data_IF_034264626755
#
_entry.id   IF_034264626755
#
_cell.length_a   1.000
_cell.length_b   1.000
_cell.length_c   1.000
_cell.angle_alpha   90.00
_cell.angle_beta   90.00
_cell.angle_gamma   90.00
#
_symmetry.space_group_name_H-M   'P 1'
#
loop_
_entity.id
_entity.type
_entity.pdbx_description
1 polymer ?
#
# COMPACT_ATOMS: atom_id res chain seq x y z
N UNK A 1 -5.56 -5.85 -64.69
CA UNK A 1 -5.21 -4.56 -63.62
C UNK A 1 -5.93 -4.09 -62.25
N UNK A 2 -5.94 -4.07 -61.57
CA UNK A 2 -7.27 -4.23 -60.93
C UNK A 2 -6.62 -2.72 -59.85
N UNK A 3 -7.76 -1.36 -60.52
CA UNK A 3 -7.17 -0.12 -60.01
C UNK A 3 -7.84 -0.18 -58.33
N UNK A 4 -7.43 0.12 -57.38
CA UNK A 4 -8.15 0.68 -56.03
C UNK A 4 -8.79 1.16 -56.37
N UNK A 5 -9.73 1.13 -55.76
CA UNK A 5 -10.82 2.21 -55.89
C UNK A 5 -10.63 3.49 -54.69
N UNK A 6 -10.72 4.49 -55.24
CA UNK A 6 -10.38 5.98 -54.29
C UNK A 6 -10.71 5.87 -53.22
N UNK A 7 -12.07 4.88 -52.64
CA UNK A 7 -12.35 4.68 -51.09
C UNK A 7 -11.74 3.93 -50.56
N UNK A 8 -11.31 2.93 -51.17
CA UNK A 8 -10.76 1.85 -50.41
C UNK A 8 -9.18 2.93 -49.76
N UNK A 9 -8.70 3.36 -50.68
CA UNK A 9 -7.15 4.34 -50.24
C UNK A 9 -7.66 5.64 -49.23
N UNK A 10 -8.76 5.98 -49.25
CA UNK A 10 -9.54 6.88 -48.12
C UNK A 10 -9.60 6.25 -46.67
N UNK A 11 -10.29 4.96 -46.79
CA UNK A 11 -10.48 4.10 -45.36
C UNK A 11 -9.00 3.93 -45.04
N UNK A 12 -8.11 3.21 -45.85
CA UNK A 12 -6.78 2.86 -45.17
C UNK A 12 -6.02 3.83 -44.60
N UNK A 13 -6.15 5.09 -44.92
CA UNK A 13 -5.28 6.45 -44.85
C UNK A 13 -6.15 6.53 -43.32
N UNK A 14 -7.38 6.86 -43.11
CA UNK A 14 -8.11 7.23 -42.23
C UNK A 14 -7.65 6.26 -40.72
N UNK A 15 -7.97 4.60 -40.88
CA UNK A 15 -6.96 3.92 -40.21
C UNK A 15 -5.67 3.94 -39.89
N UNK A 16 -5.00 4.02 -40.82
CA UNK A 16 -3.45 4.59 -40.65
C UNK A 16 -3.06 5.80 -39.76
N UNK A 17 -4.12 6.55 -39.76
CA UNK A 17 -3.98 7.85 -38.83
C UNK A 17 -4.84 7.77 -37.29
N UNK A 18 -5.58 6.71 -37.40
CA UNK A 18 -6.00 6.34 -35.97
C UNK A 18 -4.99 5.25 -35.47
N UNK A 19 -4.22 4.52 -35.80
CA UNK A 19 -3.26 4.03 -35.85
C UNK A 19 -1.61 4.13 -35.16
N UNK A 20 -1.31 5.50 -35.59
CA UNK A 20 -0.28 6.55 -35.63
C UNK A 20 -1.04 7.15 -34.14
N UNK A 21 -2.48 7.63 -34.00
CA UNK A 21 -2.92 8.44 -32.44
C UNK A 21 -3.13 7.21 -31.39
N UNK A 22 -3.06 6.01 -31.82
CA UNK A 22 -2.90 5.46 -30.76
C UNK A 22 -2.02 4.92 -30.25
N UNK A 23 -1.08 4.91 -30.89
CA UNK A 23 0.55 4.37 -30.73
C UNK A 23 1.31 5.80 -29.86
N UNK A 24 1.46 6.93 -30.40
CA UNK A 24 1.33 7.91 -29.57
C UNK A 24 1.08 8.28 -28.31
N UNK A 25 -0.39 7.91 -28.07
CA UNK A 25 -0.78 7.77 -26.61
C UNK A 25 -0.48 6.49 -25.47
N UNK A 26 -0.09 5.24 -26.48
CA UNK A 26 0.61 4.55 -25.79
C UNK A 26 2.10 4.76 -25.34
N UNK A 27 2.77 5.37 -26.16
CA UNK A 27 4.51 5.83 -25.71
C UNK A 27 4.53 6.67 -24.59
N UNK A 28 3.43 7.96 -24.90
CA UNK A 28 3.10 8.83 -23.42
C UNK A 28 2.67 8.03 -22.64
N UNK A 29 1.79 6.81 -22.27
CA UNK A 29 1.14 6.32 -21.36
C UNK A 29 2.71 5.41 -20.59
N UNK A 30 3.65 5.02 -21.35
CA UNK A 30 4.64 4.12 -21.09
C UNK A 30 5.39 5.06 -20.58
N UNK A 31 5.99 6.02 -21.21
CA UNK A 31 6.89 7.22 -20.44
C UNK A 31 6.53 7.53 -18.82
N UNK A 32 4.60 7.80 -18.99
CA UNK A 32 4.13 7.58 -17.27
C UNK A 32 4.96 6.51 -16.34
N UNK A 33 4.76 5.53 -16.79
CA UNK A 33 4.75 4.23 -16.04
C UNK A 33 6.37 4.17 -15.73
N UNK A 34 6.80 4.71 -16.70
CA UNK A 34 8.41 4.52 -16.44
C UNK A 34 9.03 5.65 -15.27
N UNK A 35 8.16 6.28 -15.64
CA UNK A 35 8.63 7.36 -14.27
C UNK A 35 8.09 7.14 -13.09
N UNK A 36 6.35 6.92 -12.91
CA UNK A 36 6.66 5.78 -11.92
C UNK A 36 6.80 4.92 -11.23
N UNK A 37 7.24 4.22 -11.82
CA UNK A 37 8.53 2.68 -11.87
C UNK A 37 9.89 3.38 -11.07
N UNK A 38 10.13 4.59 -11.79
CA UNK A 38 11.55 4.94 -11.30
C UNK A 38 11.29 6.01 -9.84
N UNK A 39 10.19 6.14 -9.47
CA UNK A 39 9.89 6.97 -8.35
C UNK A 39 10.01 5.76 -7.16
N UNK A 40 8.95 4.64 -7.26
CA UNK A 40 8.45 3.48 -6.75
C UNK A 40 10.24 3.01 -6.43
N UNK A 41 11.21 3.01 -7.36
CA UNK A 41 12.04 2.12 -7.38
C UNK A 41 13.25 3.33 -6.24
N UNK A 42 13.43 4.51 -5.70
CA UNK A 42 13.85 5.72 -5.15
C UNK A 42 13.13 5.24 -4.19
N UNK A 43 12.03 5.13 -3.81
CA UNK A 43 11.59 5.21 -2.51
C UNK A 43 11.53 3.43 -1.74
N UNK A 44 11.66 2.45 -2.33
CA UNK A 44 12.17 1.53 -2.04
C UNK A 44 13.87 1.35 -1.60
N UNK A 45 14.50 2.04 -2.50
CA UNK A 45 16.12 2.43 -1.62
C UNK A 45 16.14 3.20 -0.48
N UNK A 46 15.33 3.97 -0.39
CA UNK A 46 14.85 4.99 0.60
C UNK A 46 14.78 4.17 1.89
N UNK A 47 13.69 3.27 1.79
CA UNK A 47 13.02 2.34 2.63
C UNK A 47 14.25 1.35 3.07
N UNK A 48 14.84 1.39 2.38
CA UNK A 48 15.67 -0.19 2.67
C UNK A 48 16.85 0.61 3.08
N UNK A 49 17.53 1.80 3.33
CA UNK A 49 18.47 2.74 3.56
C UNK A 49 17.97 3.07 5.08
N UNK A 50 16.77 3.27 5.34
CA UNK A 50 16.18 3.08 6.89
C UNK A 50 16.92 2.06 7.78
N UNK A 51 15.85 1.06 7.01
CA UNK A 51 15.97 -0.42 7.50
C UNK A 51 17.53 -0.51 8.42
N UNK A 52 18.22 -0.29 7.52
CA UNK A 52 19.92 -0.18 7.74
C UNK A 52 20.30 0.41 8.93
N UNK A 53 19.61 1.58 8.92
CA UNK A 53 20.19 2.60 9.69
C UNK A 53 19.55 2.11 11.59
N UNK A 54 18.07 1.56 11.44
CA UNK A 54 17.47 1.07 12.21
C UNK A 54 18.62 -0.04 12.99
N UNK A 55 18.74 -0.99 12.17
CA UNK A 55 19.68 -2.06 13.15
C UNK A 55 21.03 -1.82 12.85
N UNK A 56 21.57 -0.75 12.55
CA UNK A 56 22.76 0.17 13.37
C UNK A 56 22.53 0.61 14.62
N UNK A 57 21.35 0.97 15.19
CA UNK A 57 21.47 1.53 16.30
C UNK A 57 20.68 0.60 17.39
N UNK A 58 20.38 -0.48 17.07
CA UNK A 58 20.15 -1.23 18.07
C UNK A 58 21.03 -2.03 18.18
N UNK A 59 22.26 -2.26 17.39
CA UNK A 59 23.28 -2.88 17.34
C UNK A 59 24.08 -1.80 18.59
N UNK A 60 24.49 -0.74 18.07
CA UNK A 60 24.81 -0.02 19.18
C UNK A 60 24.26 0.07 20.20
N UNK A 61 23.14 -0.05 20.57
CA UNK A 61 21.88 -0.30 21.46
C UNK A 61 22.20 -1.41 22.52
N UNK A 62 22.69 -2.81 21.63
CA UNK A 62 22.91 -3.37 22.80
C UNK A 62 24.67 -3.46 22.84
N UNK A 63 25.10 -2.84 22.07
CA UNK A 63 26.59 -3.03 22.77
C UNK A 63 26.67 -1.74 23.82
N UNK A 64 25.82 -0.82 24.01
CA UNK A 64 25.86 0.07 24.70
C UNK A 64 25.44 -0.73 26.46
N UNK A 65 24.23 -1.62 26.28
CA UNK A 65 23.87 -2.55 27.29
C UNK A 65 24.70 -3.24 27.34
N UNK A 66 25.59 -4.14 26.78
CA UNK A 66 27.08 -4.89 26.98
C UNK A 66 27.68 -4.22 27.92
N UNK A 67 28.51 -3.29 26.95
CA UNK A 67 29.45 -2.23 27.90
C UNK A 67 28.87 -2.02 29.43
N UNK A 68 27.52 -1.69 29.64
CA UNK A 68 26.98 -0.98 30.49
C UNK A 68 27.32 -2.49 31.76
N UNK A 69 26.86 -4.40 31.55
CA UNK A 69 27.09 -4.88 32.11
C UNK A 69 28.25 -5.33 32.02
N UNK A 70 28.93 -5.06 31.59
CA UNK A 70 30.84 -5.48 31.89
C UNK A 70 31.18 -4.27 32.99
N UNK A 71 30.69 -2.61 32.78
CA UNK A 71 30.57 -2.11 34.17
C UNK A 71 30.46 -2.45 35.31
N UNK A 72 29.29 -2.87 35.42
CA UNK A 72 28.60 -3.35 36.54
C UNK A 72 28.96 -4.29 37.08
N UNK A 73 29.44 -5.01 36.43
CA UNK A 73 30.53 -6.64 36.95
C UNK A 73 31.71 -6.00 37.55
N UNK A 74 32.25 -4.94 36.73
CA UNK A 74 33.51 -4.41 37.51
C UNK A 74 33.73 -3.50 38.34
N UNK A 75 31.89 -2.97 38.66
CA UNK A 75 32.09 -2.13 40.00
C UNK A 75 31.63 -2.74 41.00
N UNK A 76 31.02 -4.74 40.99
CA UNK A 76 30.51 -5.69 41.49
C UNK A 76 32.32 -6.43 41.95
N UNK A 77 32.78 -6.50 41.14
CA UNK A 77 34.73 -7.20 41.31
C UNK A 77 35.27 -5.96 42.14
N UNK A 78 35.10 -4.59 41.62
CA UNK A 78 35.72 -3.56 42.81
C UNK A 78 35.74 -3.52 43.41
N UNK A 79 34.11 -2.88 43.86
CA UNK A 79 32.98 -2.90 45.33
C UNK A 79 33.66 -4.24 46.64
N UNK A 80 34.36 -5.14 46.28
CA UNK A 80 34.75 -6.07 46.98
C UNK A 80 35.87 -5.79 47.75
N UNK A 81 36.63 -4.46 47.60
CA UNK A 81 37.96 -4.04 48.47
C UNK A 81 37.39 -2.84 49.21
N UNK A 82 36.48 -2.16 49.18
CA UNK A 82 36.40 -0.44 49.94
C UNK A 82 34.69 -0.71 50.62
N UNK A 83 34.25 -1.19 51.68
CA UNK A 83 33.56 -0.59 52.76
C UNK A 83 33.43 0.89 52.36
N UNK A 84 32.01 1.41 52.86
CA UNK A 84 31.93 2.37 53.77
C UNK A 84 31.27 3.18 52.92
N UNK A 85 30.40 4.07 53.68
CA UNK A 85 29.08 5.58 53.37
C UNK A 85 27.75 5.45 52.57
N UNK A 86 26.79 5.54 52.85
CA UNK A 86 25.98 6.11 52.48
C UNK A 86 26.20 7.58 52.19
N UNK A 87 25.38 8.26 50.92
CA UNK A 87 24.60 9.17 51.61
C UNK A 87 23.40 9.43 50.19
N UNK A 88 22.14 9.44 50.39
CA UNK A 88 20.91 10.52 49.60
C UNK A 88 21.14 11.66 49.61
N UNK A 89 21.89 11.80 48.65
CA UNK A 89 21.58 13.42 48.39
C UNK A 89 21.53 13.96 46.77
N UNK A 90 20.01 14.34 46.59
CA UNK A 90 19.67 14.74 45.58
C UNK A 90 20.47 15.81 44.77
N UNK A 91 20.43 15.36 43.60
CA UNK A 91 20.83 16.80 42.78
C UNK A 91 19.95 16.01 40.92
N UNK A 92 19.12 16.31 40.66
CA UNK A 92 17.91 17.07 39.61
C UNK A 92 18.04 16.13 38.48
N UNK A 93 16.77 15.77 38.60
CA UNK A 93 16.14 15.07 36.68
C UNK A 93 16.47 16.13 36.27
N UNK A 94 17.02 15.54 34.82
CA UNK A 94 17.34 16.23 33.49
C UNK A 94 15.68 15.93 32.90
N UNK A 95 15.01 17.04 33.59
CA UNK A 95 13.83 17.08 32.81
C UNK A 95 13.80 15.94 31.17
N UNK A 96 13.36 14.97 31.61
CA UNK A 96 12.78 14.31 30.03
C UNK A 96 12.35 15.97 29.41
N UNK A 97 12.72 15.77 28.40
CA UNK A 97 11.94 16.43 26.93
C UNK A 97 10.23 15.61 27.21
N UNK A 98 9.48 16.34 27.61
CA UNK A 98 8.56 15.86 27.47
C UNK A 98 8.31 15.42 25.64
N UNK A 99 8.54 14.79 25.21
CA UNK A 99 7.68 14.54 24.02
C UNK A 99 6.51 14.64 24.33
N UNK A 100 5.83 15.44 24.03
CA UNK A 100 5.14 15.82 23.35
C UNK A 100 4.62 15.69 22.25
N UNK A 101 4.44 14.04 22.23
CA UNK A 101 3.81 13.87 20.58
C UNK A 101 2.62 14.31 20.52
N UNK A 102 2.76 15.96 21.03
CA UNK A 102 1.43 16.69 19.73
C UNK A 102 1.01 15.61 18.47
N UNK A 103 0.01 15.46 18.28
CA UNK A 103 -0.40 14.28 17.27
C UNK A 103 0.35 14.80 16.30
N UNK A 104 1.42 13.94 15.65
CA UNK A 104 1.18 13.76 14.04
C UNK A 104 -0.03 12.83 13.68
N UNK A 105 -1.19 14.05 13.24
CA UNK A 105 -2.97 13.44 13.05
C UNK A 105 -2.99 12.10 12.47
N UNK A 106 -3.07 11.43 13.22
CA UNK A 106 -4.06 10.24 12.81
C UNK A 106 -4.68 10.40 11.36
N UNK A 107 -4.17 10.55 10.43
CA UNK A 107 -4.72 10.85 9.13
C UNK A 107 -5.06 9.12 8.43
N UNK A 108 -6.26 9.29 8.53
CA UNK A 108 -6.90 8.08 8.32
C UNK A 108 -6.78 7.75 6.64
N UNK A 109 -6.15 6.43 6.43
CA UNK A 109 -5.77 6.38 5.00
C UNK A 109 -6.24 4.88 5.13
N UNK A 110 -6.64 4.88 3.38
CA UNK A 110 -7.11 3.32 2.97
C UNK A 110 -5.69 3.28 2.00
N UNK A 111 -5.09 1.62 1.97
CA UNK A 111 -3.85 1.54 1.52
C UNK A 111 -3.83 0.13 1.40
N UNK A 112 -3.45 -0.72 0.37
CA UNK A 112 -3.38 -1.85 -0.13
C UNK A 112 -4.23 -2.56 -0.67
N UNK A 113 -5.17 -2.01 -1.55
CA UNK A 113 -6.71 -2.83 -2.07
C UNK A 113 -6.01 -3.94 -3.02
N UNK A 114 -6.40 -4.76 -2.82
CA UNK A 114 -6.20 -6.48 -3.41
C UNK A 114 -7.48 -7.13 -3.61
N UNK A 115 -7.44 -8.17 -4.59
CA UNK A 115 -8.25 -9.26 -5.18
C UNK A 115 -7.72 -10.54 -4.49
N UNK A 116 -7.97 -11.53 -3.87
CA UNK A 116 -7.68 -12.84 -3.19
C UNK A 116 -8.85 -13.65 -3.40
N UNK A 117 -8.52 -14.70 -4.91
CA UNK A 117 -7.65 -14.36 -5.79
C UNK A 117 -7.32 -13.15 -6.43
N UNK A 118 -6.16 -13.83 -6.86
CA UNK A 118 -5.66 -12.01 -7.94
C UNK A 118 -6.09 -12.79 -9.55
N UNK A 119 -6.42 -13.91 -9.61
CA UNK A 119 -7.55 -14.42 -10.87
C UNK A 119 -9.07 -14.97 -10.41
N UNK A 120 -9.60 -15.18 -11.22
CA UNK A 120 -10.73 -15.71 -10.79
C UNK A 120 -11.44 -16.55 -11.88
N UNK A 121 -12.28 -17.58 -11.65
CA UNK A 121 -12.85 -17.88 -12.94
C UNK A 121 -14.70 -17.25 -12.70
N UNK A 122 -15.33 -17.83 -13.59
CA UNK A 122 -16.97 -17.48 -13.85
C UNK A 122 -17.77 -17.80 -12.47
N UNK A 123 -18.26 -17.21 -11.21
CA UNK A 123 -18.79 -17.47 -10.58
C UNK A 123 -18.00 -17.78 -8.85
N UNK A 124 -16.96 -17.81 -9.62
CA UNK A 124 -15.95 -17.68 -7.96
C UNK A 124 -16.60 -17.03 -7.20
N UNK A 125 -16.02 -17.33 -5.75
CA UNK A 125 -16.17 -16.02 -4.67
C UNK A 125 -14.21 -15.49 -4.28
N UNK A 126 -14.55 -14.10 -4.73
CA UNK A 126 -12.93 -13.57 -4.59
C UNK A 126 -13.19 -12.46 -2.94
N UNK A 127 -12.09 -12.61 -2.81
CA UNK A 127 -12.41 -11.64 -1.58
C UNK A 127 -11.35 -10.40 -1.96
N UNK A 128 -12.32 -9.17 -1.40
CA UNK A 128 -11.67 -8.04 -1.76
C UNK A 128 -11.23 -7.69 -0.41
N UNK A 129 -9.92 -6.89 -0.68
CA UNK A 129 -9.39 -6.67 1.05
C UNK A 129 -8.75 -5.49 0.54
N UNK A 130 -8.95 -4.40 1.95
CA UNK A 130 -8.38 -3.02 1.74
C UNK A 130 -7.34 -2.93 3.75
N UNK A 131 -6.45 -2.19 3.40
CA UNK A 131 -5.79 -1.99 4.72
C UNK A 131 -6.44 -0.45 5.36
N UNK A 132 -6.83 -0.25 6.80
CA UNK A 132 -7.75 0.74 6.94
C UNK A 132 -6.61 1.16 8.29
N UNK A 133 -5.92 2.16 7.95
CA UNK A 133 -5.27 2.82 9.28
C UNK A 133 -6.06 4.35 9.68
N UNK A 134 -6.11 3.96 11.29
CA UNK A 134 -6.87 5.42 10.95
C UNK A 134 -8.51 5.83 10.81
N UNK A 135 -8.84 4.83 10.90
CA UNK A 135 -10.21 4.58 10.68
C UNK A 135 -10.55 4.19 11.94
N UNK A 136 -11.95 4.79 12.49
CA UNK A 136 -12.86 4.95 13.67
C UNK A 136 -13.94 3.73 13.66
N UNK A 137 -14.25 2.82 14.69
CA UNK A 137 -15.52 2.48 14.30
C UNK A 137 -17.03 3.30 13.81
N UNK A 138 -17.83 2.02 13.40
CA UNK A 138 -18.99 3.24 12.52
C UNK A 138 -18.37 3.67 10.92
N UNK A 139 -17.16 3.94 11.09
CA UNK A 139 -17.02 4.75 9.40
C UNK A 139 -17.43 4.41 8.29
N UNK A 140 -17.50 5.04 7.34
CA UNK A 140 -18.21 3.80 6.23
C UNK A 140 -16.86 3.70 4.55
N UNK A 141 -16.73 2.54 4.67
CA UNK A 141 -15.53 2.11 3.74
C UNK A 141 -16.82 1.81 2.83
N UNK A 142 -16.53 2.06 1.19
CA UNK A 142 -17.79 1.91 -0.01
C UNK A 142 -16.81 1.09 -0.90
N UNK A 143 -16.65 0.23 -1.11
CA UNK A 143 -16.22 -1.00 -2.89
C UNK A 143 -16.77 -0.67 -3.53
N UNK A 144 -16.24 0.16 -4.45
CA UNK A 144 -16.99 0.32 -5.92
C UNK A 144 -16.51 -0.87 -6.68
N UNK A 145 -16.91 -1.55 -7.70
CA UNK A 145 -16.61 -2.32 -8.36
C UNK A 145 -16.53 -2.24 -10.09
N UNK A 146 -15.46 -1.89 -10.79
CA UNK A 146 -15.74 -1.28 -12.01
C UNK A 146 -15.11 -2.58 -13.16
N UNK A 147 -16.26 -3.15 -14.21
CA UNK A 147 -15.49 -3.78 -15.01
C UNK A 147 -14.88 -2.77 -16.58
N UNK A 148 -13.79 -2.95 -16.66
CA UNK A 148 -12.93 -2.42 -17.85
C UNK A 148 -13.75 -2.17 -18.96
N UNK A 149 -14.28 -1.47 -19.43
CA UNK A 149 -14.44 -1.22 -20.85
C UNK A 149 -16.28 -1.24 -20.81
N UNK A 150 -16.73 -1.18 -19.40
CA UNK A 150 -18.30 -1.68 -19.46
C UNK A 150 -18.59 0.36 -18.53
N UNK A 151 -19.73 0.87 -19.38
CA UNK A 151 -20.33 2.23 -19.07
C UNK A 151 -20.25 2.39 -17.73
N UNK A 152 -20.26 1.57 -16.82
CA UNK A 152 -20.30 2.32 -15.27
C UNK A 152 -19.94 1.07 -14.54
N UNK A 153 -19.31 1.71 -13.18
CA UNK A 153 -19.22 0.74 -11.93
C UNK A 153 -20.77 0.06 -11.63
N UNK A 154 -20.45 -1.40 -11.07
CA UNK A 154 -21.62 -1.70 -10.06
C UNK A 154 -21.73 -1.29 -9.12
N UNK A 155 -23.01 -1.73 -8.17
CA UNK A 155 -23.55 -0.92 -7.19
C UNK A 155 -22.36 -0.96 -6.10
N UNK A 156 -22.00 0.24 -5.43
CA UNK A 156 -21.41 0.67 -4.29
C UNK A 156 -21.44 -0.03 -3.16
N UNK A 157 -20.82 -1.38 -2.83
CA UNK A 157 -21.14 -1.53 -1.65
C UNK A 157 -20.36 -1.25 0.22
N UNK A 158 -21.50 -0.71 0.64
CA UNK A 158 -20.97 0.07 2.02
C UNK A 158 -20.98 -0.80 3.13
N UNK A 159 -19.84 -0.86 3.87
CA UNK A 159 -19.15 -1.73 5.25
C UNK A 159 -18.75 -1.09 6.10
N UNK A 160 -19.24 -0.77 7.54
CA UNK A 160 -19.14 -0.21 8.47
C UNK A 160 -17.82 -0.47 9.06
N UNK A 161 -16.79 0.24 9.75
CA UNK A 161 -15.73 -0.15 10.55
C UNK A 161 -16.02 -1.04 11.31
N UNK A 162 -16.08 -2.53 11.88
CA UNK A 162 -16.46 -2.98 12.70
C UNK A 162 -15.96 -2.40 14.32
N UNK A 163 -16.55 -2.65 15.68
CA UNK A 163 -15.75 -2.25 16.87
C UNK A 163 -14.23 -3.31 17.05
N UNK A 164 -13.46 -2.19 17.70
CA UNK A 164 -11.90 -2.62 17.87
C UNK A 164 -10.98 -2.09 16.78
N UNK A 165 -9.51 -2.52 17.13
CA UNK A 165 -8.73 -1.86 16.57
C UNK A 165 -8.70 -2.98 14.89
N UNK A 166 -8.89 -2.56 13.74
CA UNK A 166 -9.21 -3.62 12.26
C UNK A 166 -7.89 -2.69 11.55
N UNK A 167 -6.94 -3.63 11.21
CA UNK A 167 -6.05 -2.94 10.48
C UNK A 167 -6.39 -3.16 9.04
N UNK A 168 -7.36 -4.47 8.57
CA UNK A 168 -7.67 -4.79 7.18
C UNK A 168 -9.76 -4.93 7.20
N UNK A 169 -9.88 -4.60 6.20
CA UNK A 169 -11.46 -4.77 5.79
C UNK A 169 -11.64 -5.95 4.94
N UNK A 170 -12.33 -6.60 4.86
CA UNK A 170 -12.09 -8.17 3.90
C UNK A 170 -14.24 -8.07 3.33
N UNK A 171 -13.76 -8.24 2.13
CA UNK A 171 -15.74 -8.12 1.34
C UNK A 171 -15.78 -9.52 0.83
N UNK A 172 -15.97 -10.53 0.79
CA UNK A 172 -16.77 -11.23 -0.41
C UNK A 172 -17.49 -11.04 -1.55
N UNK A 173 -16.92 -11.20 -3.00
CA UNK A 173 -17.41 -10.71 -3.82
C UNK A 173 -18.16 -12.03 -4.68
N UNK A 174 -18.65 -12.10 -5.53
CA UNK A 174 -19.16 -13.49 -6.58
C UNK A 174 -18.34 -12.77 -7.76
N UNK A 175 -17.68 -13.49 -8.83
CA UNK A 175 -17.69 -13.17 -9.52
C UNK A 175 -18.65 -13.21 -10.81
N UNK A 176 -18.91 -12.15 -11.86
CA UNK A 176 -20.03 -12.89 -12.78
C UNK A 176 -19.97 -13.31 -13.60
N UNK A 177 -20.90 -14.46 -14.38
CA UNK A 177 -20.91 -14.95 -15.44
C UNK A 177 -20.24 -14.91 -16.42
N UNK A 178 -18.96 -14.96 -16.69
CA UNK A 178 -18.56 -14.74 -17.77
C UNK A 178 -18.62 -16.11 -18.92
N UNK A 179 -18.57 -15.51 -20.51
CA UNK A 179 -18.83 -16.61 -21.78
C UNK A 179 -17.50 -17.85 -21.43
N UNK A 180 -17.69 -19.00 -22.12
CA UNK A 180 -16.39 -19.53 -22.23
C UNK A 180 -15.52 -19.28 -23.22
N UNK A 181 -14.07 -19.59 -22.94
CA UNK A 181 -13.06 -19.19 -23.75
C UNK A 181 -13.04 -17.25 -23.97
N UNK A 182 -13.33 -16.87 -22.88
CA UNK A 182 -13.21 -15.34 -23.18
C UNK A 182 -13.17 -15.17 -21.21
N UNK A 183 -12.43 -13.56 -21.39
CA UNK A 183 -12.16 -13.31 -20.08
C UNK A 183 -12.86 -12.06 -19.71
N UNK A 184 -12.73 -11.22 -18.80
CA UNK A 184 -13.51 -9.81 -18.68
C UNK A 184 -12.31 -9.56 -17.10
N UNK A 185 -12.07 -7.96 -17.43
CA UNK A 185 -11.52 -7.57 -16.29
C UNK A 185 -11.61 -6.52 -15.72
N UNK A 186 -11.58 -6.96 -14.33
CA UNK A 186 -12.32 -6.16 -12.77
C UNK A 186 -11.20 -5.03 -12.67
N UNK A 187 -11.37 -4.06 -11.64
CA UNK A 187 -10.67 -2.94 -11.07
C UNK A 187 -11.50 -2.54 -9.46
N UNK A 188 -11.43 -2.32 -8.26
CA UNK A 188 -12.15 -1.88 -7.45
C UNK A 188 -11.73 -0.95 -6.86
N UNK A 189 -11.99 0.20 -6.63
CA UNK A 189 -12.03 1.00 -5.52
C UNK A 189 -12.51 0.87 -4.20
N UNK A 190 -11.66 0.69 -3.02
CA UNK A 190 -12.22 1.51 -2.09
C UNK A 190 -12.43 2.63 -1.69
N UNK A 191 -13.35 3.46 -0.73
CA UNK A 191 -13.25 4.76 -0.48
C UNK A 191 -14.38 4.76 1.27
N UNK A 192 -13.52 6.10 1.71
CA UNK A 192 -13.83 5.97 2.66
C UNK A 192 -13.07 7.20 3.70
N UNK A 193 -14.02 8.03 4.36
CA UNK A 193 -13.53 9.77 4.56
C UNK A 193 -12.61 10.85 4.21
N UNK A 194 -12.91 10.76 2.26
CA UNK A 194 -12.06 11.18 1.75
C UNK A 194 -10.79 10.75 0.77
N UNK A 195 -10.66 9.17 1.39
CA UNK A 195 -9.85 8.90 1.06
C UNK A 195 -9.75 7.64 0.03
N UNK A 196 -8.92 7.11 -1.32
CA UNK A 196 -9.55 5.99 -2.17
C UNK A 196 -8.14 5.41 -1.86
N UNK A 197 -8.36 3.78 -1.60
CA UNK A 197 -7.14 2.97 -2.75
C UNK A 197 -7.71 2.24 -4.08
N UNK A 198 -6.74 2.14 -5.05
CA UNK A 198 -7.18 1.52 -6.05
C UNK A 198 -6.76 -0.06 -6.06
N UNK A 199 -7.24 -1.25 -6.45
CA UNK A 199 -6.75 -2.50 -6.59
C UNK A 199 -6.30 -2.67 -8.02
N UNK A 200 -5.45 -3.64 -7.89
CA UNK A 200 -5.10 -4.06 -9.47
C UNK A 200 -5.82 -4.94 -10.08
N UNK A 201 -5.78 -4.86 -11.01
CA UNK A 201 -6.59 -5.78 -12.56
C UNK A 201 -6.88 -7.02 -12.23
N UNK A 202 -8.50 -7.66 -12.03
CA UNK A 202 -8.91 -9.36 -11.56
C UNK A 202 -8.90 -9.56 -12.96
N UNK A 203 -8.60 -10.49 -13.59
CA UNK A 203 -9.40 -11.32 -14.68
C UNK A 203 -10.13 -12.22 -14.36
N UNK A 204 -11.06 -12.10 -14.64
CA UNK A 204 -11.89 -13.52 -14.99
C UNK A 204 -12.45 -14.28 -15.93
N UNK A 205 -12.22 -15.73 -15.96
CA UNK A 205 -12.08 -16.37 -17.11
C UNK A 205 -13.51 -17.50 -17.20
N UNK A 206 -14.16 -17.18 -18.38
CA UNK A 206 -15.42 -18.18 -18.70
C UNK A 206 -15.10 -19.74 -18.48
#
# INVERSE_FOLDING_TARGET
MSTATPELIADLTTRLEQALRRADLMERRMAVWEKDLSALQADLRRFAGQTQRVDESTDQVSELEARLARLENRSLHAGARNAVSTRSTAVSEPSRPALNLTGTDDASALVFARWVPIEATSGEAVTLRVKCDGFEPADIVQFIITELGAEGPLEPLRFPVPEGRIDELSFQWRSPSVPKDTHREYTFVARGRGHEARSPVLTVRG
#
